data_IF_554469412496
#
_entry.id   IF_554469412496
#
_cell.length_a   1.000
_cell.length_b   1.000
_cell.length_c   1.000
_cell.angle_alpha   90.00
_cell.angle_beta   90.00
_cell.angle_gamma   90.00
#
_symmetry.space_group_name_H-M   'P 1'
#
loop_
_entity.id
_entity.type
_entity.pdbx_description
1 polymer ?
#
# COMPACT_ATOMS: atom_id res chain seq x y z
N UNK A 1 -11.23 -19.79 18.92
CA UNK A 1 -11.14 -18.69 17.81
C UNK A 1 -12.46 -18.26 17.22
N UNK A 2 -13.07 -16.95 17.82
CA UNK A 2 -14.43 -16.56 17.84
C UNK A 2 -14.72 -15.99 16.41
N UNK A 3 -15.35 -16.43 15.62
CA UNK A 3 -16.36 -15.63 14.60
C UNK A 3 -16.98 -14.22 15.62
N UNK A 4 -17.14 -13.11 15.88
CA UNK A 4 -18.17 -12.07 16.67
C UNK A 4 -18.92 -12.85 16.22
N UNK A 5 -20.48 -13.12 16.80
CA UNK A 5 -21.49 -13.34 16.33
C UNK A 5 -22.07 -12.20 16.67
N UNK A 6 -23.10 -10.91 16.41
CA UNK A 6 -23.35 -9.84 15.78
C UNK A 6 -24.96 -10.37 16.05
N UNK A 7 -25.17 -10.31 17.61
CA UNK A 7 -27.17 -10.51 17.87
C UNK A 7 -27.80 -9.29 17.16
N UNK A 8 -28.21 -8.82 16.73
CA UNK A 8 -29.39 -8.06 16.47
C UNK A 8 -30.83 -8.40 17.21
N UNK A 9 -31.76 -8.01 17.67
CA UNK A 9 -32.63 -8.36 18.43
C UNK A 9 -34.20 -8.87 17.29
N UNK A 10 -33.52 -8.72 15.77
CA UNK A 10 -34.69 -8.55 15.19
C UNK A 10 -34.14 -9.81 13.88
N UNK A 11 -32.81 -9.51 13.73
CA UNK A 11 -32.53 -10.55 12.28
C UNK A 11 -31.30 -11.42 12.95
N UNK A 12 -31.12 -12.51 12.86
CA UNK A 12 -29.60 -13.28 13.07
C UNK A 12 -28.73 -13.34 11.54
N UNK A 13 -28.10 -12.22 11.28
CA UNK A 13 -26.96 -12.69 10.42
C UNK A 13 -25.89 -13.50 10.66
N UNK A 14 -26.20 -14.84 10.15
CA UNK A 14 -24.60 -15.70 10.42
C UNK A 14 -24.18 -15.10 9.26
N UNK A 15 -23.23 -14.33 9.57
CA UNK A 15 -21.99 -13.94 8.70
C UNK A 15 -20.96 -14.81 8.82
N UNK A 16 -21.16 -15.69 8.28
CA UNK A 16 -20.01 -16.76 8.07
C UNK A 16 -18.99 -16.65 7.74
N UNK A 17 -18.52 -15.19 7.72
CA UNK A 17 -17.22 -14.39 7.12
C UNK A 17 -16.66 -13.93 8.42
N UNK A 18 -15.38 -14.88 8.54
CA UNK A 18 -14.30 -14.14 9.62
C UNK A 18 -13.14 -13.67 9.03
N UNK A 19 -13.85 -12.98 8.16
CA UNK A 19 -12.99 -11.51 7.24
C UNK A 19 -13.58 -10.04 7.68
N UNK A 20 -14.68 -10.13 8.04
CA UNK A 20 -14.95 -8.43 8.75
C UNK A 20 -14.62 -8.27 9.72
N UNK A 21 -13.60 -7.37 10.09
CA UNK A 21 -13.20 -6.33 11.16
C UNK A 21 -13.89 -5.47 11.28
N UNK A 22 -14.31 -4.84 12.60
CA UNK A 22 -14.53 -3.40 12.77
C UNK A 22 -13.45 -2.98 13.12
N UNK A 23 -13.21 -1.27 13.10
CA UNK A 23 -12.42 -0.78 13.49
C UNK A 23 -13.25 -0.38 15.52
N UNK A 24 -12.27 -0.56 16.18
CA UNK A 24 -12.41 -0.25 18.09
C UNK A 24 -11.98 1.35 18.28
N UNK A 25 -13.08 1.44 19.20
CA UNK A 25 -12.87 2.72 19.30
C UNK A 25 -12.04 3.12 20.35
N UNK A 26 -11.22 4.26 20.10
CA UNK A 26 -9.52 4.72 20.34
C UNK A 26 -8.89 3.58 20.53
N UNK A 27 -8.83 2.75 19.55
CA UNK A 27 -7.63 1.61 20.09
C UNK A 27 -7.07 1.22 18.71
N UNK A 28 -6.36 0.46 18.69
CA UNK A 28 -5.37 -0.24 17.85
C UNK A 28 -5.54 -1.89 17.37
N UNK A 29 -6.08 -2.04 16.36
CA UNK A 29 -6.43 -3.16 16.10
C UNK A 29 -5.07 -3.84 14.81
N UNK A 30 -5.42 -4.79 14.27
CA UNK A 30 -4.60 -5.55 12.91
C UNK A 30 -4.31 -6.61 12.10
N UNK A 31 -4.54 -6.42 10.97
CA UNK A 31 -4.74 -8.62 10.63
C UNK A 31 -3.66 -8.75 9.63
N UNK A 32 -3.51 -9.85 9.53
CA UNK A 32 -2.23 -10.33 8.39
C UNK A 32 -2.36 -10.99 7.14
N UNK A 33 -4.10 -11.36 7.25
CA UNK A 33 -5.20 -12.01 6.12
C UNK A 33 -5.05 -10.88 5.07
N UNK A 34 -4.38 -11.56 3.98
CA UNK A 34 -4.44 -11.03 2.60
C UNK A 34 -5.70 -10.95 2.42
N UNK A 35 -6.98 -11.02 2.57
CA UNK A 35 -8.40 -10.47 2.27
C UNK A 35 -9.16 -10.35 3.44
N UNK A 36 -10.19 -9.02 3.74
CA UNK A 36 -11.33 -8.99 4.42
C UNK A 36 -11.77 -7.88 4.43
N UNK A 37 -12.79 -7.54 5.21
CA UNK A 37 -14.05 -6.39 5.29
C UNK A 37 -13.21 -5.08 6.54
N UNK A 38 -13.40 -4.11 6.73
CA UNK A 38 -13.00 -3.24 7.69
C UNK A 38 -14.22 -2.21 7.60
N UNK A 39 -14.87 -2.24 8.37
CA UNK A 39 -15.61 -0.95 8.86
C UNK A 39 -15.44 -0.56 10.07
N UNK A 40 -16.17 0.95 9.83
CA UNK A 40 -15.84 1.33 11.14
C UNK A 40 -16.55 0.74 12.99
N UNK A 41 -16.55 1.45 13.66
CA UNK A 41 -16.20 0.59 15.01
C UNK A 41 -17.72 0.30 15.88
N UNK A 42 -18.60 1.16 14.86
CA UNK A 42 -20.10 0.79 15.02
C UNK A 42 -20.73 -0.31 13.97
N UNK A 43 -20.03 -0.51 13.16
CA UNK A 43 -20.41 -0.88 11.18
C UNK A 43 -21.19 -0.62 10.62
N UNK A 44 -21.48 -1.65 9.72
CA UNK A 44 -22.95 -0.94 8.19
C UNK A 44 -24.25 -0.34 8.91
N UNK A 45 -24.26 -0.62 9.72
CA UNK A 45 -25.79 -0.42 10.14
C UNK A 45 -26.08 0.84 11.32
N UNK A 46 -24.89 1.54 11.62
CA UNK A 46 -24.83 2.32 12.43
C UNK A 46 -24.03 3.50 12.24
N UNK A 47 -24.27 4.94 12.79
CA UNK A 47 -23.22 5.74 12.53
C UNK A 47 -21.67 5.39 13.81
N UNK A 48 -20.46 5.88 13.04
CA UNK A 48 -19.60 5.83 13.39
C UNK A 48 -20.04 6.45 15.00
N UNK A 49 -18.52 6.32 15.98
CA UNK A 49 -18.68 6.61 17.28
C UNK A 49 -18.40 8.00 17.26
N UNK A 50 -18.58 9.21 18.26
CA UNK A 50 -17.45 10.79 18.22
C UNK A 50 -16.61 10.61 19.17
N UNK A 51 -15.78 11.68 19.15
CA UNK A 51 -14.81 11.87 20.03
C UNK A 51 -13.92 10.55 20.68
N UNK A 52 -13.23 9.72 18.88
CA UNK A 52 -12.70 8.85 18.78
C UNK A 52 -11.30 9.02 17.74
N UNK A 53 -10.41 7.92 18.01
CA UNK A 53 -9.48 7.99 17.18
C UNK A 53 -9.01 6.17 17.26
N UNK A 54 -9.51 5.77 16.00
CA UNK A 54 -9.38 3.92 15.79
C UNK A 54 -8.61 3.73 14.81
N UNK A 55 -7.37 3.09 15.02
CA UNK A 55 -6.36 2.67 14.31
C UNK A 55 -6.30 1.15 13.72
N UNK A 56 -6.07 1.09 12.48
CA UNK A 56 -6.02 -0.42 11.79
C UNK A 56 -4.52 -0.55 11.02
N UNK A 57 -4.02 -1.99 11.49
CA UNK A 57 -3.29 -2.09 10.27
C UNK A 57 -3.30 -3.03 9.47
N UNK A 58 -3.16 -3.55 8.35
CA UNK A 58 -3.04 -4.42 7.42
C UNK A 58 -1.86 -4.18 7.27
N UNK A 59 -1.09 -5.99 7.51
CA UNK A 59 0.37 -6.41 7.07
C UNK A 59 0.33 -7.61 6.60
N UNK A 60 1.34 -7.35 5.02
CA UNK A 60 1.26 -8.77 4.64
C UNK A 60 2.34 -9.50 4.31
N UNK A 61 2.78 -9.90 3.79
CA UNK A 61 4.60 -10.52 3.28
C UNK A 61 5.21 -9.80 2.40
N UNK A 62 6.37 -9.80 2.62
CA UNK A 62 6.98 -8.17 1.95
C UNK A 62 7.33 -8.19 -0.18
N UNK A 63 6.42 -9.17 -0.13
CA UNK A 63 6.30 -9.35 -1.72
C UNK A 63 5.29 -9.02 -1.95
N UNK A 64 4.40 -8.27 -1.10
CA UNK A 64 2.91 -8.18 -1.92
C UNK A 64 2.55 -6.73 -1.41
N UNK A 65 1.61 -6.23 -1.85
CA UNK A 65 1.09 -4.64 -2.00
C UNK A 65 -0.09 -4.83 -1.31
N UNK A 66 -0.99 -4.02 -0.49
CA UNK A 66 -2.13 -3.98 -0.09
C UNK A 66 -3.59 -2.95 -0.89
N UNK A 67 -4.08 -3.32 -2.18
CA UNK A 67 -5.25 -2.86 -2.06
C UNK A 67 -6.67 -2.78 -1.49
N UNK A 68 -7.41 -1.82 -1.31
CA UNK A 68 -8.45 -1.55 -0.58
C UNK A 68 -9.80 -0.95 -1.65
N UNK A 69 -10.86 -1.49 -1.70
CA UNK A 69 -11.99 -0.94 -2.36
C UNK A 69 -12.86 -0.84 -1.29
N UNK A 70 -13.84 0.27 -1.61
CA UNK A 70 -14.90 1.02 -0.92
C UNK A 70 -16.28 0.59 -1.70
N UNK A 71 -17.39 0.09 -0.87
CA UNK A 71 -18.66 -0.22 -1.46
C UNK A 71 -18.98 1.52 -0.68
N UNK A 72 -19.02 1.76 0.55
CA UNK A 72 -19.81 2.76 1.09
C UNK A 72 -18.45 3.54 1.91
N UNK A 73 -19.13 5.02 1.62
CA UNK A 73 -18.06 6.22 2.01
C UNK A 73 -19.04 7.42 2.60
N UNK A 74 -19.26 7.35 3.80
CA UNK A 74 -19.75 8.97 4.30
C UNK A 74 -19.05 9.28 5.42
N UNK A 75 -18.19 9.96 5.81
CA UNK A 75 -18.28 10.94 7.14
C UNK A 75 -18.68 12.15 7.04
N UNK A 76 -18.80 12.67 7.99
CA UNK A 76 -18.88 14.39 8.63
C UNK A 76 -17.82 15.07 8.63
N UNK A 77 -17.82 16.11 7.77
CA UNK A 77 -16.89 16.94 7.11
C UNK A 77 -16.21 17.51 8.18
N UNK A 78 -15.74 16.94 9.41
CA UNK A 78 -15.20 17.51 10.60
C UNK A 78 -14.27 16.78 10.61
N UNK A 79 -14.56 15.07 10.05
CA UNK A 79 -14.29 13.62 10.40
C UNK A 79 -12.82 13.11 9.34
N UNK A 80 -12.00 12.48 9.69
CA UNK A 80 -11.25 12.64 8.89
C UNK A 80 -10.43 10.67 8.91
N UNK A 81 -10.65 10.20 7.70
CA UNK A 81 -9.97 8.59 7.44
C UNK A 81 -8.75 9.16 6.82
N UNK A 82 -7.50 8.54 7.41
CA UNK A 82 -6.16 8.72 6.67
C UNK A 82 -5.81 6.94 6.22
N UNK A 83 -5.05 7.21 4.96
CA UNK A 83 -4.18 6.31 4.98
C UNK A 83 -2.72 7.10 4.40
N UNK A 84 -2.15 5.77 5.24
CA UNK A 84 -0.67 5.86 4.98
C UNK A 84 0.26 4.74 4.47
N UNK A 85 1.30 4.67 3.89
CA UNK A 85 2.02 3.55 3.26
C UNK A 85 2.67 2.99 4.12
N UNK A 86 2.90 2.23 5.31
CA UNK A 86 3.65 1.36 5.92
C UNK A 86 2.84 1.17 7.60
N UNK A 87 3.64 0.53 8.76
CA UNK A 87 2.64 0.12 9.75
C UNK A 87 2.52 1.09 10.97
N UNK A 88 2.53 2.50 10.65
CA UNK A 88 1.98 4.00 11.49
C UNK A 88 2.26 5.02 10.60
N UNK A 89 1.50 6.26 11.55
CA UNK A 89 1.10 7.47 11.51
C UNK A 89 2.73 8.09 10.76
N UNK A 90 3.64 7.64 11.08
CA UNK A 90 5.09 8.31 10.71
C UNK A 90 5.49 7.94 8.83
N UNK A 91 4.43 6.93 8.70
CA UNK A 91 5.03 6.52 7.31
C UNK A 91 4.07 7.54 6.62
N UNK A 92 4.80 7.06 5.20
CA UNK A 92 3.82 8.03 3.37
C UNK A 92 2.69 8.51 4.03
N UNK A 93 1.86 9.61 4.18
CA UNK A 93 0.59 9.74 3.56
C UNK A 93 0.51 9.30 2.54
N UNK A 94 -0.31 8.41 2.33
CA UNK A 94 -1.50 7.98 0.97
C UNK A 94 -2.28 9.09 0.45
N UNK A 95 -3.45 9.72 1.46
CA UNK A 95 -4.36 10.20 1.87
C UNK A 95 -5.04 10.59 2.94
N UNK A 96 -5.68 11.48 2.88
CA UNK A 96 -7.03 11.59 3.75
C UNK A 96 -8.15 12.04 3.25
N UNK A 97 -9.24 11.76 3.72
CA UNK A 97 -10.92 11.73 2.99
C UNK A 97 -11.52 12.48 3.81
N UNK A 98 -12.91 12.73 3.63
CA UNK A 98 -13.70 13.32 4.41
C UNK A 98 -15.16 13.17 3.51
N UNK A 99 -16.19 13.78 3.97
CA UNK A 99 -17.88 13.98 3.51
C UNK A 99 -17.89 12.36 2.51
N UNK A 100 -18.34 12.67 1.31
CA UNK A 100 -19.44 11.57 0.42
C UNK A 100 -18.63 11.29 -0.64
N UNK A 101 -18.01 11.52 -0.71
CA UNK A 101 -17.14 11.16 -2.22
C UNK A 101 -16.11 9.78 -1.67
N UNK A 102 -16.38 9.05 -2.77
CA UNK A 102 -15.59 7.79 -2.32
C UNK A 102 -13.70 7.74 -2.43
N UNK A 103 -13.40 7.46 -1.78
CA UNK A 103 -11.85 7.61 -1.34
C UNK A 103 -10.82 7.28 -2.67
N UNK A 104 -10.02 8.36 -3.47
CA UNK A 104 -9.43 8.45 -4.53
C UNK A 104 -10.41 7.24 -5.49
N UNK A 105 -11.53 7.76 -6.02
CA UNK A 105 -12.55 7.43 -6.79
C UNK A 105 -12.98 5.90 -6.43
N UNK A 106 -12.78 5.54 -5.26
CA UNK A 106 -13.23 4.17 -4.66
C UNK A 106 -12.08 3.32 -4.91
N UNK A 107 -10.94 3.11 -4.97
CA UNK A 107 -9.99 2.56 -4.21
C UNK A 107 -8.56 2.72 -3.78
N UNK A 108 -8.04 2.38 -3.31
CA UNK A 108 -6.50 2.96 -2.71
C UNK A 108 -5.56 1.91 -2.43
N UNK A 109 -4.33 1.58 -3.08
CA UNK A 109 -3.30 0.79 -2.60
C UNK A 109 -1.92 1.37 -2.04
N UNK A 110 -1.21 0.42 -1.43
CA UNK A 110 0.03 1.01 -0.74
C UNK A 110 0.64 0.51 -1.65
N UNK A 111 2.56 0.81 -1.77
CA UNK A 111 3.35 0.47 -2.58
C UNK A 111 4.39 -0.66 -2.09
N UNK A 112 4.09 -0.50 -0.20
CA UNK A 112 4.62 -1.45 0.65
C UNK A 112 3.50 -2.56 0.58
N UNK A 113 4.20 -3.66 1.70
CA UNK A 113 3.79 -4.58 2.46
C UNK A 113 2.76 -4.53 3.50
N UNK A 114 2.64 -2.88 3.74
CA UNK A 114 1.52 -2.58 5.01
C UNK A 114 0.81 -1.03 4.47
N UNK A 115 -0.01 -1.19 5.05
CA UNK A 115 -1.39 -0.02 5.07
C UNK A 115 -1.94 0.02 6.70
N UNK A 116 -1.51 1.53 7.00
CA UNK A 116 -2.11 1.60 8.06
C UNK A 116 -2.90 3.05 7.95
N UNK A 117 -4.15 2.80 8.63
CA UNK A 117 -5.14 3.17 8.41
C UNK A 117 -5.94 4.04 9.80
N UNK A 118 -6.24 5.16 9.70
CA UNK A 118 -6.57 6.16 11.35
C UNK A 118 -7.96 6.44 10.43
N UNK A 119 -9.16 6.40 11.29
CA UNK A 119 -10.41 7.68 11.44
C UNK A 119 -10.23 8.42 12.54
N UNK A 120 -10.32 8.92 12.59
CA UNK A 120 -9.94 10.33 13.57
C UNK A 120 -11.97 10.94 13.22
N UNK A 121 -12.77 10.81 14.74
CA UNK A 121 -14.00 11.92 14.84
C UNK A 121 -13.63 12.77 15.77
N UNK A 122 -14.00 14.20 15.39
CA UNK A 122 -14.38 14.72 16.85
C UNK A 122 -15.87 14.72 17.60
N UNK A 123 -16.44 15.91 18.22
CA UNK A 123 -17.10 15.64 19.27
C UNK A 123 -18.62 15.94 18.43
N UNK A 124 -18.76 16.94 17.39
CA UNK A 124 -19.83 17.18 16.94
C UNK A 124 -20.75 16.36 16.35
N UNK A 125 -20.44 16.05 15.18
CA UNK A 125 -21.64 15.28 14.46
C UNK A 125 -20.65 13.45 13.68
N UNK A 126 -21.43 12.83 13.73
CA UNK A 126 -21.16 11.24 12.72
C UNK A 126 -21.82 11.31 11.92
N UNK A 127 -21.56 10.27 10.40
CA UNK A 127 -22.10 9.64 9.73
C UNK A 127 -22.21 8.19 9.62
N UNK A 128 -22.88 7.73 8.81
CA UNK A 128 -22.76 6.12 8.55
C UNK A 128 -21.57 5.36 8.46
N UNK A 129 -20.64 6.18 8.18
CA UNK A 129 -18.76 5.43 8.01
C UNK A 129 -18.86 4.86 6.97
N UNK A 130 -17.85 4.05 6.92
CA UNK A 130 -17.28 3.28 5.63
C UNK A 130 -17.91 1.66 5.91
N UNK A 131 -17.30 1.16 4.55
CA UNK A 131 -17.60 -0.15 4.42
C UNK A 131 -16.41 -0.55 3.12
N UNK A 132 -15.16 -1.16 3.25
CA UNK A 132 -14.23 -1.55 2.50
C UNK A 132 -14.11 -2.47 2.31
N UNK A 133 -13.70 -3.05 1.49
CA UNK A 133 -12.78 -4.29 1.60
C UNK A 133 -11.46 -4.55 1.11
N UNK A 134 -10.20 -5.43 1.43
CA UNK A 134 -9.30 -5.54 1.32
C UNK A 134 -8.44 -6.68 0.63
N UNK A 135 -7.15 -6.55 -0.42
CA UNK A 135 -6.99 -8.00 -0.96
C UNK A 135 -5.30 -7.57 -0.68
N UNK A 136 -4.13 -8.43 -0.62
CA UNK A 136 -2.85 -8.51 -0.91
C UNK A 136 -2.92 -9.18 -2.68
N UNK A 137 -2.00 -8.01 -3.17
CA UNK A 137 -1.63 -8.15 -4.58
C UNK A 137 -0.05 -8.07 -4.82
N UNK A 138 0.00 -9.24 -5.39
CA UNK A 138 1.68 -9.39 -5.88
C UNK A 138 2.39 -8.05 -6.32
N UNK A 139 3.62 -7.77 -5.34
CA UNK A 139 4.63 -6.95 -5.97
C UNK A 139 4.45 -6.98 -7.82
N UNK A 140 4.24 -5.89 -8.30
CA UNK A 140 5.08 -6.04 -10.20
C UNK A 140 6.42 -6.63 -9.96
N UNK A 141 6.85 -7.37 -10.67
CA UNK A 141 8.14 -7.46 -10.78
C UNK A 141 8.94 -7.04 -11.58
N UNK A 142 10.48 -6.49 -10.76
CA UNK A 142 11.05 -5.25 -11.83
C UNK A 142 11.14 -5.67 -13.19
N UNK A 143 11.33 -4.62 -14.34
CA UNK A 143 11.26 -5.03 -15.69
C UNK A 143 12.76 -4.19 -16.09
N UNK A 144 13.70 -4.85 -16.19
CA UNK A 144 14.99 -3.90 -16.05
C UNK A 144 14.74 -3.54 -17.81
N UNK A 145 15.39 -2.06 -17.50
CA UNK A 145 15.27 -0.87 -18.81
C UNK A 145 16.73 0.08 -18.39
N UNK A 146 17.12 0.19 -19.52
CA UNK A 146 18.74 0.96 -18.90
C UNK A 146 18.76 2.29 -20.15
N UNK A 147 19.48 2.79 -20.21
CA UNK A 147 19.94 3.76 -21.35
C UNK A 147 21.27 3.61 -21.21
N UNK A 148 22.54 4.07 -22.20
CA UNK A 148 24.13 4.57 -22.21
C UNK A 148 23.85 5.75 -22.72
N UNK A 149 24.19 6.71 -22.32
CA UNK A 149 24.92 8.50 -22.86
C UNK A 149 25.28 8.57 -24.39
N UNK A 150 26.51 7.55 -24.46
CA UNK A 150 27.04 7.11 -25.39
C UNK A 150 27.65 6.19 -25.95
N UNK A 151 27.19 5.85 -27.20
CA UNK A 151 27.82 4.38 -27.32
C UNK A 151 29.28 4.29 -28.26
N UNK A 152 29.70 5.41 -28.42
CA UNK A 152 31.05 5.22 -28.53
C UNK A 152 31.90 6.40 -27.96
N UNK A 153 33.06 6.21 -27.39
CA UNK A 153 33.85 6.97 -26.41
C UNK A 153 35.40 6.79 -26.81
N UNK A 154 36.18 7.96 -26.92
CA UNK A 154 37.08 8.45 -27.25
C UNK A 154 38.11 8.25 -25.93
N UNK A 155 37.63 8.09 -24.42
CA UNK A 155 37.52 7.88 -23.12
C UNK A 155 37.83 6.56 -22.85
N UNK A 156 37.13 5.58 -23.85
CA UNK A 156 36.40 4.50 -23.09
C UNK A 156 35.98 3.98 -22.24
N UNK A 157 35.22 5.02 -21.91
CA UNK A 157 34.61 5.46 -20.43
C UNK A 157 33.04 5.74 -20.69
N UNK A 158 32.25 4.98 -20.28
CA UNK A 158 30.54 4.61 -20.45
C UNK A 158 29.79 5.05 -19.02
N UNK A 159 28.98 6.20 -19.19
CA UNK A 159 28.11 6.07 -17.56
C UNK A 159 26.90 5.10 -18.48
N UNK A 160 26.24 4.52 -17.32
CA UNK A 160 24.92 4.01 -17.45
C UNK A 160 23.78 4.37 -16.52
N UNK A 161 22.69 4.07 -17.08
CA UNK A 161 21.20 4.94 -16.15
C UNK A 161 19.89 3.92 -16.02
N UNK A 162 19.70 3.78 -14.78
CA UNK A 162 18.59 2.73 -14.72
C UNK A 162 17.54 3.46 -14.97
N UNK A 163 16.60 2.97 -15.80
CA UNK A 163 15.03 3.05 -16.20
C UNK A 163 14.14 1.93 -15.98
N UNK A 164 14.41 1.21 -14.77
CA UNK A 164 13.88 0.13 -14.58
C UNK A 164 12.72 0.37 -13.79
N UNK A 165 11.25 -0.09 -14.52
CA UNK A 165 9.69 -0.01 -13.80
C UNK A 165 9.92 -0.86 -12.91
N UNK A 166 9.09 -0.46 -12.44
CA UNK A 166 8.26 -1.57 -10.94
C UNK A 166 9.15 -1.59 -9.52
N UNK A 167 10.03 -0.09 -9.12
CA UNK A 167 10.57 -0.11 -8.44
C UNK A 167 11.74 -1.07 -7.69
N UNK A 168 12.82 -1.73 -8.65
CA UNK A 168 13.53 -2.34 -7.95
C UNK A 168 14.29 -2.02 -6.88
N UNK A 169 15.08 -2.86 -5.92
CA UNK A 169 15.61 -2.35 -4.71
C UNK A 169 16.90 -2.59 -4.59
N UNK A 170 17.33 -3.39 -5.87
CA UNK A 170 18.79 -3.98 -6.08
C UNK A 170 19.41 -4.15 -7.89
N UNK A 171 20.40 -4.11 -8.24
CA UNK A 171 20.96 -3.78 -9.14
C UNK A 171 22.21 -5.03 -9.57
N UNK A 172 21.99 -5.80 -10.77
CA UNK A 172 23.40 -6.54 -11.19
C UNK A 172 23.42 -6.40 -12.49
N UNK A 173 24.11 -5.72 -13.17
CA UNK A 173 25.20 -5.06 -13.88
C UNK A 173 26.11 -5.71 -14.74
N UNK A 174 26.16 -6.73 -16.12
CA UNK A 174 27.36 -6.99 -16.57
C UNK A 174 27.74 -6.88 -17.71
N UNK A 175 28.58 -6.23 -17.44
CA UNK A 175 29.38 -5.20 -18.35
C UNK A 175 30.09 -6.26 -19.74
N UNK A 176 29.81 -7.56 -19.86
CA UNK A 176 30.30 -8.41 -20.92
C UNK A 176 31.84 -8.69 -21.40
N UNK A 177 32.31 -7.87 -20.49
CA UNK A 177 34.24 -7.98 -20.40
C UNK A 177 34.63 -9.05 -18.93
N UNK A 178 33.14 -10.16 -18.27
CA UNK A 178 33.67 -10.70 -17.20
C UNK A 178 33.60 -9.96 -15.88
N UNK A 179 33.42 -8.09 -15.75
CA UNK A 179 33.38 -6.91 -14.35
C UNK A 179 31.76 -6.88 -14.33
N UNK A 180 31.38 -6.99 -13.48
CA UNK A 180 30.26 -6.48 -12.52
C UNK A 180 29.89 -5.49 -11.61
N UNK A 181 28.82 -4.78 -11.65
CA UNK A 181 28.81 -3.79 -10.85
C UNK A 181 26.91 -4.14 -9.85
N UNK A 182 27.07 -3.59 -9.16
CA UNK A 182 25.47 -3.29 -7.92
C UNK A 182 25.38 -2.07 -8.21
N UNK A 183 25.71 -0.80 -8.65
CA UNK A 183 25.57 0.12 -8.31
C UNK A 183 24.57 0.66 -9.33
N UNK A 184 23.75 1.67 -8.46
CA UNK A 184 21.87 1.81 -9.64
C UNK A 184 22.70 2.55 -10.88
N UNK A 185 23.49 3.41 -11.47
CA UNK A 185 24.17 3.85 -12.20
C UNK A 185 25.34 4.05 -11.96
N UNK A 186 25.92 3.00 -12.94
CA UNK A 186 27.70 3.03 -12.96
C UNK A 186 28.01 3.12 -13.62
N UNK A 187 29.75 3.56 -13.56
CA UNK A 187 30.61 4.65 -14.66
C UNK A 187 31.03 3.27 -15.21
N UNK A 188 31.43 3.06 -16.27
CA UNK A 188 32.49 1.64 -17.03
C UNK A 188 33.48 1.75 -17.52
N UNK A 189 34.71 1.88 -17.37
CA UNK A 189 35.67 1.67 -18.42
C UNK A 189 36.19 0.63 -18.81
N UNK A 190 36.19 -0.03 -20.37
CA UNK A 190 36.78 -0.40 -21.12
C UNK A 190 38.33 -0.81 -21.17
N UNK A 191 39.33 -1.78 -21.33
CA UNK A 191 40.95 -1.99 -21.52
C UNK A 191 40.72 -1.66 -23.11
N UNK A 192 40.14 -3.01 -23.06
CA UNK A 192 40.80 -3.48 -24.82
C UNK A 192 39.06 -2.32 -25.30
N UNK A 193 39.69 -2.59 -27.02
CA UNK A 193 38.48 -2.04 -28.01
C UNK A 193 38.32 -3.68 -28.14
N UNK A 194 36.35 -3.33 -28.43
CA UNK A 194 35.95 -4.48 -29.02
C UNK A 194 34.18 -4.05 -28.81
N UNK A 195 33.36 -4.82 -29.18
CA UNK A 195 31.81 -5.40 -28.99
C UNK A 195 31.25 -5.84 -27.59
N UNK A 196 30.77 -4.88 -26.80
CA UNK A 196 30.20 -5.75 -25.35
C UNK A 196 28.92 -5.97 -25.40
N UNK A 197 28.20 -7.12 -24.77
CA UNK A 197 26.82 -7.25 -24.20
C UNK A 197 26.22 -6.84 -23.29
N UNK A 198 25.90 -5.55 -22.89
CA UNK A 198 25.50 -5.03 -21.69
C UNK A 198 24.03 -6.17 -21.39
N UNK A 199 23.90 -6.33 -20.06
CA UNK A 199 22.80 -7.00 -19.03
C UNK A 199 22.99 -6.48 -17.83
N UNK A 200 21.71 -6.15 -17.63
CA UNK A 200 20.73 -5.80 -16.17
C UNK A 200 20.18 -6.61 -15.85
#
# INVERSE_FOLDING_TARGET
YGCDTIVNKSYIDIISDCSLRKMKKNEFDSSSNCSGILVDDNGEYKNYSDSSTSKFLIKTSSQNYISVSFSKFRLHNSDTLYFYNGSNENALLIGKYTGTSLPNGGSISSTANALFIKLYSNFNSNDSGFYMSWNCLPQPTPKAKFSVLDTFSCTNSFSFFDSTINSPNSWKWDFGDGTFSTSKNPIKAYIAQGSYTIKL
#
